data_IF_027833631800
#
_entry.id   IF_027833631800
#
_cell.length_a   1.000
_cell.length_b   1.000
_cell.length_c   1.000
_cell.angle_alpha   90.00
_cell.angle_beta   90.00
_cell.angle_gamma   90.00
#
_symmetry.space_group_name_H-M   'P 1'
#
loop_
_entity.id
_entity.type
_entity.pdbx_description
1 polymer ?
#
# COMPACT_ATOMS: atom_id res chain seq x y z
N UNK A 1 -15.43 11.92 3.39
CA UNK A 1 -14.18 11.76 3.09
C UNK A 1 -13.83 10.91 1.72
N UNK A 2 -14.41 9.31 2.12
CA UNK A 2 -14.72 8.45 1.05
C UNK A 2 -15.03 9.34 -0.68
N UNK A 3 -15.75 10.16 -0.70
CA UNK A 3 -16.50 10.95 -1.83
C UNK A 3 -15.28 11.61 -2.33
N UNK A 4 -14.23 12.49 -1.35
CA UNK A 4 -13.08 13.32 -1.75
C UNK A 4 -12.23 12.71 -2.17
N UNK A 5 -11.78 11.52 -1.29
CA UNK A 5 -10.80 10.67 -2.21
C UNK A 5 -11.00 10.03 -3.58
N UNK A 6 -12.11 9.67 -3.80
CA UNK A 6 -12.23 9.28 -4.99
C UNK A 6 -12.18 10.23 -6.00
N UNK A 7 -13.09 11.33 -6.15
CA UNK A 7 -13.11 11.90 -7.08
C UNK A 7 -11.81 13.09 -6.96
N UNK A 8 -11.55 13.81 -6.05
CA UNK A 8 -10.53 14.79 -5.78
C UNK A 8 -9.10 14.12 -5.87
N UNK A 9 -9.03 12.95 -4.64
CA UNK A 9 -7.57 13.07 -4.47
C UNK A 9 -6.53 11.63 -5.15
N UNK A 10 -7.77 10.95 -5.85
CA UNK A 10 -7.17 9.62 -6.75
C UNK A 10 -7.18 10.27 -8.42
N UNK A 11 -8.13 11.39 -8.68
CA UNK A 11 -8.26 11.95 -9.96
C UNK A 11 -6.58 12.22 -10.82
N UNK A 12 -6.03 12.71 -10.08
CA UNK A 12 -4.72 13.64 -10.33
C UNK A 12 -3.64 12.25 -11.18
N UNK A 13 -3.60 11.46 -10.04
CA UNK A 13 -2.55 10.38 -10.12
C UNK A 13 -3.16 9.32 -11.12
N UNK A 14 -4.61 9.51 -11.76
CA UNK A 14 -5.43 8.53 -12.32
C UNK A 14 -5.16 9.49 -13.79
N UNK A 15 -5.36 10.23 -14.01
CA UNK A 15 -5.00 11.30 -14.82
C UNK A 15 -3.68 11.59 -15.44
N UNK A 16 -2.89 11.16 -14.90
CA UNK A 16 -0.91 11.42 -14.73
C UNK A 16 -0.38 9.80 -15.45
N UNK A 17 -1.51 8.89 -15.51
CA UNK A 17 -0.64 7.24 -15.41
C UNK A 17 -1.42 6.88 -16.46
N UNK A 18 -3.38 7.42 -16.80
CA UNK A 18 -4.04 6.52 -17.15
C UNK A 18 -3.63 5.87 -18.52
N UNK A 19 -3.06 6.01 -19.29
CA UNK A 19 -2.84 6.13 -20.71
C UNK A 19 -1.55 4.38 -20.40
N UNK A 20 -0.81 4.68 -19.08
CA UNK A 20 0.45 4.01 -19.07
C UNK A 20 -0.04 2.61 -18.65
N UNK A 21 -1.45 2.66 -17.47
CA UNK A 21 -1.70 1.90 -16.78
C UNK A 21 -1.87 0.14 -17.42
N UNK A 22 -1.42 -0.73 -17.21
CA UNK A 22 -1.56 -2.16 -17.31
C UNK A 22 -2.24 -2.87 -15.69
N UNK A 23 -3.45 -3.12 -15.99
CA UNK A 23 -3.97 -3.62 -14.78
C UNK A 23 -4.15 -5.42 -15.30
N UNK A 24 -3.56 -6.11 -13.78
CA UNK A 24 -3.95 -7.72 -13.84
C UNK A 24 -4.60 -8.16 -12.55
N UNK A 25 -5.16 -8.97 -12.45
CA UNK A 25 -5.88 -10.01 -11.60
C UNK A 25 -6.87 -8.99 -10.58
N UNK A 26 -7.61 -7.73 -11.46
CA UNK A 26 -8.32 -6.93 -10.47
C UNK A 26 -9.34 -7.17 -10.08
N UNK A 27 -10.24 -8.66 -10.96
CA UNK A 27 -11.29 -9.78 -10.33
C UNK A 27 -10.82 -9.76 -8.97
N UNK A 28 -9.66 -10.29 -8.82
CA UNK A 28 -9.64 -10.65 -7.15
C UNK A 28 -9.73 -9.65 -5.82
N UNK A 29 -9.95 -8.59 -6.12
CA UNK A 29 -10.50 -7.74 -5.26
C UNK A 29 -12.15 -7.80 -5.18
N UNK A 30 -12.71 -8.00 -6.63
CA UNK A 30 -14.65 -8.46 -6.45
C UNK A 30 -14.41 -9.85 -5.61
N UNK A 31 -13.63 -10.71 -5.63
CA UNK A 31 -13.27 -12.01 -4.51
C UNK A 31 -13.49 -11.70 -2.94
N UNK A 32 -12.99 -10.66 -2.53
CA UNK A 32 -13.06 -9.92 -1.52
C UNK A 32 -14.22 -9.65 -0.63
N UNK A 33 -14.59 -10.14 0.44
CA UNK A 33 -15.85 -9.15 1.42
C UNK A 33 -15.99 -7.87 1.61
N UNK A 34 -17.11 -7.11 0.97
CA UNK A 34 -16.86 -6.08 0.78
C UNK A 34 -17.15 -4.78 1.83
N UNK A 35 -17.74 -5.87 3.11
CA UNK A 35 -17.97 -5.30 4.38
C UNK A 35 -17.19 -5.98 5.34
N UNK A 36 -15.52 -6.53 5.06
CA UNK A 36 -14.89 -6.24 5.90
C UNK A 36 -13.56 -5.49 5.09
N UNK A 37 -13.21 -5.15 6.31
CA UNK A 37 -10.98 -4.69 5.80
C UNK A 37 -10.37 -4.98 5.44
N UNK A 38 -10.00 -4.75 4.43
CA UNK A 38 -9.10 -4.98 2.90
C UNK A 38 -7.50 -4.35 3.23
N UNK A 39 -6.73 -5.43 3.48
CA UNK A 39 -5.37 -4.61 3.35
C UNK A 39 -4.58 -5.06 1.98
N UNK A 40 -4.02 -4.34 1.91
CA UNK A 40 -3.16 -4.13 -0.02
C UNK A 40 -1.78 -4.05 0.39
N UNK A 41 -1.16 -5.70 0.48
CA UNK A 41 0.55 -5.66 0.49
C UNK A 41 1.41 -5.34 -0.55
N UNK A 42 2.19 -4.16 -0.97
CA UNK A 42 2.68 -3.76 -2.36
C UNK A 42 4.16 -3.72 -1.99
N UNK A 43 4.82 -3.69 -2.60
CA UNK A 43 6.34 -3.30 -3.10
C UNK A 43 6.38 -1.95 -3.07
N UNK A 44 7.51 -1.61 -2.61
CA UNK A 44 7.56 0.22 -2.03
C UNK A 44 8.86 0.77 -3.64
N UNK A 45 8.69 1.01 -4.54
CA UNK A 45 9.59 1.84 -5.28
C UNK A 45 9.51 3.25 -5.12
N UNK A 46 8.16 3.65 -5.54
CA UNK A 46 7.83 5.09 -5.83
C UNK A 46 7.04 5.35 -4.37
N UNK A 47 7.08 6.84 -4.60
CA UNK A 47 6.51 7.70 -3.89
C UNK A 47 4.92 7.45 -4.00
N UNK A 48 4.44 7.18 -5.05
CA UNK A 48 3.24 7.45 -5.84
C UNK A 48 2.61 5.67 -5.99
N UNK A 49 3.14 4.91 -5.53
CA UNK A 49 2.79 3.48 -5.31
C UNK A 49 1.63 3.43 -5.17
N UNK A 50 0.93 3.49 -3.54
CA UNK A 50 -0.21 3.06 -2.88
C UNK A 50 -1.07 4.17 -3.72
N UNK A 51 -0.85 5.89 -4.01
CA UNK A 51 -1.81 6.00 -4.48
C UNK A 51 -2.37 5.73 -6.43
N UNK A 52 -1.37 5.07 -6.81
CA UNK A 52 -1.60 5.20 -7.95
C UNK A 52 -2.42 3.48 -8.02
N UNK A 53 -2.37 2.89 -7.27
CA UNK A 53 -3.62 1.19 -6.70
C UNK A 53 -5.14 1.84 -6.35
N UNK A 54 -4.65 3.34 -5.22
CA UNK A 54 -6.12 3.41 -4.91
C UNK A 54 -6.63 4.53 -6.32
N UNK A 55 -6.54 4.69 -7.45
CA UNK A 55 -6.85 5.42 -8.37
C UNK A 55 -7.34 4.09 -8.95
N UNK A 56 -6.74 3.07 -9.46
CA UNK A 56 -7.23 1.85 -9.96
C UNK A 56 -8.84 1.00 -9.89
N UNK A 57 -8.86 1.18 -7.49
CA UNK A 57 -9.64 0.76 -7.20
C UNK A 57 -10.95 1.31 -7.07
N UNK A 58 -10.59 2.64 -6.79
CA UNK A 58 -11.73 4.18 -7.23
C UNK A 58 -12.46 4.41 -8.49
N UNK A 59 -11.42 4.03 -9.19
CA UNK A 59 -11.83 3.99 -11.15
C UNK A 59 -12.54 2.59 -11.71
N UNK A 60 -11.92 1.50 -11.44
CA UNK A 60 -11.70 0.67 -11.97
C UNK A 60 -12.98 -0.66 -11.08
N UNK A 61 -13.23 -0.36 -10.00
CA UNK A 61 -14.43 -1.50 -8.99
C UNK A 61 -15.16 -0.48 -8.33
N UNK A 62 -16.34 -1.42 -8.07
CA UNK A 62 -17.68 -0.97 -7.21
C UNK A 62 -17.11 -0.55 -5.68
N UNK A 63 -16.52 -1.18 -5.94
CA UNK A 63 -15.75 -1.48 -4.05
C UNK A 63 -15.92 -0.13 -3.03
N UNK A 64 -17.25 0.19 -2.34
CA UNK A 64 -16.91 1.29 -1.44
C UNK A 64 -15.85 1.28 -0.64
N UNK A 65 -14.61 2.34 -0.90
CA UNK A 65 -13.18 2.52 -0.15
C UNK A 65 -13.32 3.57 0.45
N UNK A 66 -12.72 3.49 1.92
CA UNK A 66 -11.92 4.63 2.77
C UNK A 66 -10.48 4.10 2.91
N UNK A 67 -9.48 4.91 2.49
CA UNK A 67 -8.30 4.70 2.21
C UNK A 67 -7.62 5.23 3.09
N UNK A 68 -6.35 4.04 3.67
CA UNK A 68 -5.39 4.65 4.78
C UNK A 68 -4.13 3.93 4.51
N UNK A 69 -3.06 5.00 4.41
CA UNK A 69 -1.76 4.57 4.33
C UNK A 69 -0.68 4.78 6.01
N UNK A 70 -0.63 3.73 6.34
CA UNK A 70 0.38 4.42 7.73
C UNK A 70 1.77 5.55 7.01
N UNK A 71 1.93 6.45 7.67
CA UNK A 71 3.24 7.45 6.83
C UNK A 71 4.29 7.12 7.79
N UNK A 72 5.11 8.01 7.67
CA UNK A 72 6.64 8.59 8.74
C UNK A 72 5.60 10.28 8.79
N UNK A 73 5.67 10.35 10.14
CA UNK A 73 5.64 11.41 10.81
C UNK A 73 6.17 13.05 10.03
N UNK A 74 7.36 12.31 10.36
CA UNK A 74 8.36 13.69 9.80
C UNK A 74 7.54 14.56 8.67
N UNK A 75 7.76 13.63 7.51
CA UNK A 75 7.65 14.42 6.13
C UNK A 75 5.67 15.25 6.33
N UNK A 76 4.96 14.11 6.58
CA UNK A 76 3.57 14.64 6.51
C UNK A 76 2.66 15.68 7.20
N UNK A 77 3.16 15.07 8.64
CA UNK A 77 3.00 16.03 10.03
C UNK A 77 3.59 17.27 10.34
N UNK A 78 5.20 16.68 10.28
CA UNK A 78 5.63 17.50 10.86
C UNK A 78 5.85 19.11 10.19
N UNK A 79 5.94 19.07 8.97
CA UNK A 79 6.21 20.12 7.70
C UNK A 79 4.90 20.53 6.85
N UNK A 80 4.46 21.67 6.97
CA UNK A 80 3.59 22.27 6.89
C UNK A 80 3.22 21.81 4.58
N UNK A 81 4.29 21.89 4.08
CA UNK A 81 4.55 21.13 2.86
C UNK A 81 3.98 19.69 2.82
N UNK A 82 4.55 19.24 3.69
CA UNK A 82 3.75 17.62 3.77
C UNK A 82 2.04 17.43 4.56
N UNK A 83 1.76 18.40 5.11
CA UNK A 83 0.26 18.67 5.59
C UNK A 83 -0.27 19.16 4.40
N UNK A 84 0.10 19.79 3.50
CA UNK A 84 -0.64 20.14 2.12
C UNK A 84 -0.33 18.89 0.94
N UNK A 85 0.38 18.50 1.12
CA UNK A 85 0.18 17.05 0.33
C UNK A 85 -0.79 16.17 0.78
N UNK A 86 -0.63 16.33 2.23
CA UNK A 86 -1.91 14.59 3.11
C UNK A 86 -3.07 15.46 2.42
N UNK A 87 -2.76 16.55 2.29
CA UNK A 87 -4.73 17.38 2.27
C UNK A 87 -5.13 17.36 0.76
N UNK A 88 -4.51 18.20 -0.18
CA UNK A 88 -4.68 17.65 -1.40
C UNK A 88 -4.40 16.28 -2.00
N UNK A 89 -3.77 15.76 -1.92
CA UNK A 89 -3.41 14.37 -3.02
C UNK A 89 -3.88 13.34 -1.78
N UNK A 90 -4.16 13.62 -1.11
CA UNK A 90 -4.34 12.28 -0.31
C UNK A 90 -6.25 12.43 0.72
N UNK A 91 -6.52 13.35 0.81
CA UNK A 91 -7.75 14.01 1.22
C UNK A 91 -7.37 12.84 2.76
N UNK A 92 -6.20 13.26 3.45
CA UNK A 92 -5.75 12.48 4.66
C UNK A 92 -6.18 11.14 5.10
N UNK A 93 -5.64 10.49 3.70
CA UNK A 93 -5.32 9.32 3.96
C UNK A 93 -4.32 8.64 4.28
N UNK A 94 -3.32 9.62 3.97
CA UNK A 94 -1.76 9.22 4.96
C UNK A 94 -1.82 9.09 6.44
N UNK A 95 -2.47 8.12 6.67
CA UNK A 95 -2.88 8.08 8.25
C UNK A 95 -2.66 6.43 8.88
N UNK A 96 -2.52 5.83 9.92
CA UNK A 96 -1.98 6.73 10.89
C UNK A 96 -0.02 7.32 11.00
N UNK A 97 0.31 8.33 11.58
CA UNK A 97 1.86 8.76 11.01
C UNK A 97 2.43 8.00 12.46
N UNK A 98 3.87 7.68 11.80
CA UNK A 98 4.94 6.89 12.86
C UNK A 98 5.93 7.92 13.08
N UNK A 99 6.36 8.11 14.25
CA UNK A 99 7.37 8.62 14.53
C UNK A 99 8.56 7.74 14.09
N UNK A 100 9.25 6.92 14.56
CA UNK A 100 10.40 5.25 14.06
C UNK A 100 11.46 5.98 14.38
N UNK A 101 11.77 7.40 14.81
CA UNK A 101 13.40 7.44 14.79
C UNK A 101 13.54 8.29 16.11
N UNK A 102 12.72 8.46 16.97
CA UNK A 102 12.75 9.36 18.35
C UNK A 102 13.22 8.68 19.54
N UNK A 103 14.28 9.09 20.20
CA UNK A 103 14.69 8.19 21.28
C UNK A 103 13.61 9.34 22.64
N UNK A 104 12.67 10.11 21.86
CA UNK A 104 11.72 10.59 22.85
C UNK A 104 10.41 10.33 23.54
N UNK A 105 10.35 9.79 24.79
CA UNK A 105 9.59 8.98 25.69
C UNK A 105 7.96 9.37 24.48
N UNK A 106 7.32 10.56 24.30
CA UNK A 106 6.13 11.11 23.97
C UNK A 106 5.71 10.43 22.56
N UNK A 107 6.84 10.60 21.70
CA UNK A 107 7.06 10.08 20.24
C UNK A 107 7.08 8.70 20.33
N UNK A 108 7.45 8.11 20.99
CA UNK A 108 7.09 6.39 21.29
C UNK A 108 6.25 6.05 21.91
N UNK A 109 5.09 7.06 22.89
CA UNK A 109 3.80 6.23 23.27
C UNK A 109 2.86 6.85 22.23
N UNK A 110 3.25 8.09 21.25
CA UNK A 110 2.47 8.20 20.12
C UNK A 110 2.48 7.13 18.64
N UNK A 111 3.44 6.76 18.63
CA UNK A 111 3.66 5.08 17.42
C UNK A 111 2.44 4.16 17.98
N UNK A 112 3.19 3.90 19.82
CA UNK A 112 2.04 2.93 20.17
C UNK A 112 0.55 2.95 19.87
N UNK A 113 0.19 4.14 20.07
CA UNK A 113 -1.33 4.77 19.67
C UNK A 113 -1.41 4.40 18.45
N UNK A 114 -0.85 4.86 17.25
CA UNK A 114 -0.68 4.42 16.08
C UNK A 114 -1.02 3.48 15.68
N UNK A 115 0.14 2.12 16.45
CA UNK A 115 -0.30 0.73 16.31
C UNK A 115 -1.60 0.42 16.52
N UNK A 116 -2.40 0.51 17.69
CA UNK A 116 -3.18 0.43 18.09
C UNK A 116 -4.72 0.61 17.39
N UNK A 117 -4.46 2.33 16.73
CA UNK A 117 -5.62 2.31 15.76
C UNK A 117 -5.54 1.69 14.60
N UNK A 118 -3.99 1.79 14.22
CA UNK A 118 -4.01 1.15 12.25
C UNK A 118 -4.49 -0.82 12.92
N UNK A 119 -4.17 -1.62 13.55
CA UNK A 119 -5.04 -2.33 14.49
C UNK A 119 -6.59 -2.60 14.39
N UNK A 120 -7.18 -1.19 14.85
CA UNK A 120 -8.49 -1.53 14.96
C UNK A 120 -8.99 -1.21 13.83
N UNK A 121 -8.25 0.09 12.64
CA UNK A 121 -9.04 0.12 11.38
C UNK A 121 -9.11 -1.03 10.12
N UNK A 122 -7.96 -1.87 10.71
CA UNK A 122 -7.54 -3.42 10.23
C UNK A 122 -8.67 -4.09 10.54
N UNK A 123 -9.46 -4.01 11.44
CA UNK A 123 -10.36 -4.62 12.55
C UNK A 123 -12.18 -4.65 12.13
N UNK A 124 -12.24 -3.28 12.19
CA UNK A 124 -13.85 -2.73 12.56
C UNK A 124 -14.13 -1.92 11.44
N UNK A 125 -13.67 -1.56 10.31
CA UNK A 125 -13.61 -0.65 9.39
C UNK A 125 -14.51 -1.69 8.55
N UNK A 126 -16.20 -1.39 8.00
CA UNK A 126 -16.45 -1.26 6.86
C UNK A 126 -16.09 -0.46 5.68
N UNK A 127 -15.72 -1.42 4.91
CA UNK A 127 -15.32 -0.82 3.33
C UNK A 127 -14.09 0.03 3.45
N UNK A 128 -13.10 -0.44 4.41
CA UNK A 128 -11.79 0.44 4.92
C UNK A 128 -10.79 -0.58 4.37
N UNK A 129 -9.86 0.21 3.45
CA UNK A 129 -8.57 0.04 2.62
C UNK A 129 -7.39 0.18 3.03
N UNK A 130 -6.86 -0.57 3.51
CA UNK A 130 -5.34 -0.46 4.37
C UNK A 130 -4.22 0.09 3.26
N UNK A 131 -3.58 0.18 2.84
CA UNK A 131 -2.30 -0.15 1.78
C UNK A 131 -1.00 0.27 2.77
N UNK A 132 -0.24 -0.83 2.93
CA UNK A 132 1.04 -1.26 3.48
C UNK A 132 2.00 -1.56 1.93
N UNK A 133 3.26 -1.12 2.69
CA UNK A 133 4.59 -1.65 2.25
C UNK A 133 5.51 -2.63 3.22
N UNK A 134 5.49 -3.55 3.19
CA UNK A 134 5.92 -4.41 3.77
C UNK A 134 7.88 -4.26 4.03
N UNK A 135 8.33 -3.48 3.10
CA UNK A 135 9.57 -3.19 2.78
C UNK A 135 9.76 -2.09 4.10
N UNK A 136 8.95 -1.58 4.49
CA UNK A 136 8.74 -0.50 4.95
C UNK A 136 9.73 1.09 4.97
N UNK A 137 10.66 0.44 3.94
CA UNK A 137 11.51 1.96 2.77
C UNK A 137 11.18 1.84 1.63
N UNK A 138 11.65 3.03 0.77
CA UNK A 138 11.58 2.40 -0.92
C UNK A 138 12.62 1.91 -1.02
N UNK A 139 12.45 1.31 -2.19
CA UNK A 139 14.22 0.55 -2.63
C UNK A 139 14.35 1.52 -4.03
N UNK A 140 15.29 2.08 -3.56
CA UNK A 140 15.67 2.99 -4.64
C UNK A 140 16.71 2.64 -5.66
N UNK A 141 17.32 1.63 -5.01
CA UNK A 141 19.17 1.41 -5.70
C UNK A 141 18.88 0.26 -6.69
N UNK A 142 17.78 -0.81 -6.23
CA UNK A 142 17.70 -2.10 -6.92
C UNK A 142 17.19 -2.28 -7.98
N UNK A 143 17.01 -2.81 -9.00
CA UNK A 143 16.50 -3.65 -9.82
C UNK A 143 14.94 -3.19 -10.01
N UNK A 144 14.09 -3.36 -11.29
CA UNK A 144 12.50 -3.38 -10.70
C UNK A 144 12.02 -4.26 -10.14
N UNK A 145 12.40 -5.78 -9.42
CA UNK A 145 11.95 -6.76 -9.19
C UNK A 145 12.93 -7.33 -8.13
N UNK A 146 13.96 -6.47 -7.55
CA UNK A 146 14.74 -6.26 -5.94
C UNK A 146 13.65 -5.53 -5.53
N UNK A 147 13.82 -6.58 -4.70
CA UNK A 147 12.71 -6.34 -3.14
C UNK A 147 13.38 -6.74 -1.92
N UNK A 148 12.86 -5.56 -0.69
CA UNK A 148 13.66 -5.47 0.32
C UNK A 148 13.40 -6.13 1.88
N UNK A 149 14.04 -6.91 2.65
CA UNK A 149 13.44 -7.74 3.57
C UNK A 149 12.26 -7.32 4.21
N UNK A 150 11.04 -7.88 4.84
CA UNK A 150 9.83 -7.27 5.41
C UNK A 150 10.35 -6.74 6.82
N UNK A 151 9.29 -5.99 6.88
CA UNK A 151 9.73 -5.83 8.64
C UNK A 151 8.54 -6.64 9.42
N UNK A 152 8.77 -6.96 10.40
CA UNK A 152 7.63 -7.45 11.22
C UNK A 152 6.65 -6.94 11.95
N UNK A 153 6.72 -5.63 11.66
CA UNK A 153 5.17 -4.64 12.19
C UNK A 153 3.99 -4.86 11.46
N UNK A 154 4.05 -5.11 10.31
CA UNK A 154 2.94 -5.70 9.62
C UNK A 154 2.30 -7.06 10.14
N UNK A 155 3.14 -7.80 9.99
CA UNK A 155 2.93 -8.86 10.49
C UNK A 155 2.23 -9.31 11.89
N UNK A 156 2.71 -8.36 12.78
CA UNK A 156 1.75 -8.12 13.76
C UNK A 156 0.26 -7.70 13.56
N UNK A 157 0.31 -6.17 13.05
CA UNK A 157 -0.65 -5.65 12.66
C UNK A 157 -2.12 -6.71 12.31
N UNK A 158 -1.50 -7.86 11.40
CA UNK A 158 -2.21 -8.91 10.29
C UNK A 158 -2.69 -10.26 11.75
N UNK A 159 -1.96 -10.10 12.21
CA UNK A 159 -1.61 -11.51 13.78
C UNK A 159 -3.04 -11.18 14.36
N UNK A 160 -3.00 -10.10 14.59
CA UNK A 160 -4.25 -8.96 15.52
C UNK A 160 -5.33 -8.94 14.97
N UNK A 161 -5.47 -8.03 13.69
CA UNK A 161 -6.35 -7.70 12.80
C UNK A 161 -7.34 -8.85 12.39
N UNK A 162 -6.73 -9.81 11.81
CA UNK A 162 -7.03 -10.39 11.03
C UNK A 162 -7.78 -10.04 9.58
N UNK A 163 -7.89 -9.52 9.05
CA UNK A 163 -8.52 -8.40 7.88
C UNK A 163 -7.95 -10.03 6.80
N UNK A 164 -8.85 -9.29 5.52
CA UNK A 164 -8.65 -10.10 4.27
C UNK A 164 -7.10 -9.18 3.45
N UNK A 165 -6.35 -10.13 3.10
CA UNK A 165 -5.19 -9.83 2.43
C UNK A 165 -5.37 -10.18 1.06
N UNK A 166 -4.45 -8.93 0.04
CA UNK A 166 -4.41 -8.69 -1.08
C UNK A 166 -3.20 -8.53 -1.42
N UNK A 167 -2.37 -9.46 -1.99
CA UNK A 167 -0.79 -9.26 -2.61
C UNK A 167 -0.92 -8.32 -3.85
N UNK A 168 0.28 -6.94 -4.19
CA UNK A 168 -0.05 -6.30 -4.90
C UNK A 168 1.55 -6.42 -5.49
N UNK A 169 1.68 -6.43 -7.04
CA UNK A 169 2.87 -6.09 -7.24
C UNK A 169 3.26 -4.85 -8.23
N UNK A 170 4.15 -3.80 -8.04
CA UNK A 170 4.26 -2.76 -9.13
C UNK A 170 5.69 -2.26 -9.39
N UNK A 171 4.86 -1.88 -11.32
CA UNK A 171 6.12 -1.86 -11.88
C UNK A 171 6.09 -0.87 -12.71
N UNK A 172 6.97 -0.17 -13.45
CA UNK A 172 7.35 1.02 -14.42
C UNK A 172 6.65 2.60 -13.68
N UNK A 173 6.80 2.55 -12.36
CA UNK A 173 6.29 3.67 -11.79
C UNK A 173 7.64 4.71 -11.09
N UNK A 174 7.73 5.63 -11.60
CA UNK A 174 9.03 6.57 -11.09
C UNK A 174 8.64 7.37 -9.86
N UNK A 175 9.65 8.32 -9.51
CA UNK A 175 9.40 9.39 -8.78
C UNK A 175 9.48 11.11 -9.22
N UNK A 176 9.73 10.88 -10.56
CA UNK A 176 9.11 11.96 -11.27
C UNK A 176 7.90 13.08 -11.99
N UNK A 177 7.22 13.05 -11.29
CA UNK A 177 5.89 13.72 -11.10
C UNK A 177 5.58 14.37 -12.94
N UNK A 178 6.58 15.42 -13.28
CA UNK A 178 6.47 15.99 -14.30
C UNK A 178 6.47 14.94 -15.72
N UNK A 179 7.44 14.22 -15.75
CA UNK A 179 7.81 13.11 -16.57
C UNK A 179 7.28 11.92 -16.86
N UNK A 180 6.50 11.82 -15.72
CA UNK A 180 5.15 10.97 -15.83
C UNK A 180 3.79 11.00 -16.51
N UNK A 181 3.62 12.27 -15.98
CA UNK A 181 2.56 13.34 -16.87
C UNK A 181 3.01 13.16 -18.00
N UNK A 182 4.00 13.65 -18.79
CA UNK A 182 4.32 13.87 -19.96
C UNK A 182 4.57 12.58 -20.69
N UNK A 183 4.90 11.47 -19.97
CA UNK A 183 5.48 10.10 -20.75
C UNK A 183 3.71 9.43 -20.68
N UNK A 184 2.61 10.06 -19.76
CA UNK A 184 1.55 9.31 -20.19
C UNK A 184 0.47 9.79 -21.76
N UNK A 185 1.20 11.01 -22.11
CA UNK A 185 0.76 11.65 -23.46
C UNK A 185 1.49 11.14 -24.50
N UNK A 186 2.65 10.69 -24.35
CA UNK A 186 4.28 10.59 -25.43
C UNK A 186 4.30 8.95 -25.24
N UNK A 187 3.72 8.19 -24.73
CA UNK A 187 4.00 6.99 -24.41
C UNK A 187 5.33 7.04 -24.06
N UNK A 188 5.06 6.98 -23.02
CA UNK A 188 6.22 6.89 -21.89
C UNK A 188 6.73 5.56 -21.09
N UNK A 189 7.28 5.00 -20.22
CA UNK A 189 7.34 3.54 -19.66
C UNK A 189 6.05 3.09 -19.02
N UNK A 190 5.86 2.25 -19.16
CA UNK A 190 4.30 1.27 -18.94
C UNK A 190 3.89 1.29 -17.22
N UNK A 191 3.30 1.79 -16.72
CA UNK A 191 3.23 1.18 -15.07
C UNK A 191 2.11 -0.05 -15.04
N UNK A 192 2.74 -1.21 -14.50
CA UNK A 192 2.02 -2.29 -14.39
C UNK A 192 1.77 -2.85 -12.91
N UNK A 193 0.46 -3.17 -12.60
CA UNK A 193 -0.19 -3.30 -11.56
C UNK A 193 -0.52 -5.28 -10.99
N UNK A 194 -0.33 -5.64 -10.68
CA UNK A 194 -0.67 -7.13 -10.71
C UNK A 194 -1.12 -7.21 -9.03
N UNK A 195 -2.72 -7.96 -9.24
CA UNK A 195 -3.42 -8.01 -7.83
C UNK A 195 -3.24 -9.17 -7.50
N UNK A 196 -2.57 -10.03 -6.95
CA UNK A 196 -2.94 -11.68 -6.19
C UNK A 196 -3.70 -11.91 -5.65
N UNK A 197 -4.27 -13.34 -6.05
CA UNK A 197 -5.18 -13.76 -4.72
C UNK A 197 -5.14 -13.32 -3.68
N UNK A 198 -6.51 -13.08 -2.79
CA UNK A 198 -6.57 -13.19 -1.03
C UNK A 198 -5.45 -14.36 -0.77
N UNK A 199 -4.91 -14.00 0.55
CA UNK A 199 -3.65 -14.90 1.20
C UNK A 199 -4.53 -15.31 2.54
N UNK A 200 -4.53 -16.84 2.37
CA UNK A 200 -5.06 -17.28 3.22
C UNK A 200 -3.66 -17.10 4.84
N UNK A 201 -4.24 -16.87 5.69
CA UNK A 201 -2.75 -16.70 6.67
C UNK A 201 -3.40 -17.49 8.18
N UNK A 202 -4.45 -18.05 7.54
CA UNK A 202 -5.09 -18.94 9.22
C UNK A 202 -3.96 -19.79 9.56
N UNK A 203 -2.79 -20.57 9.13
CA UNK A 203 -2.28 -21.11 9.23
C UNK A 203 -1.07 -20.34 10.08
N UNK A 204 -0.80 -19.70 10.29
CA UNK A 204 0.10 -18.49 11.07
C UNK A 204 -0.75 -18.27 12.35
N UNK A 205 -1.50 -17.48 12.17
CA UNK A 205 -2.76 -17.60 12.99
C UNK A 205 -3.08 -18.46 14.32
N UNK A 206 -2.66 -19.89 14.03
CA UNK A 206 -2.77 -21.19 14.98
C UNK A 206 -1.05 -21.26 15.47
N UNK A 207 -0.02 -20.60 15.13
CA UNK A 207 1.45 -21.06 15.64
C UNK A 207 1.28 -19.80 16.86
N UNK A 208 0.49 -19.31 17.18
CA UNK A 208 0.22 -18.19 18.57
C UNK A 208 0.37 -16.83 18.32
N UNK A 209 0.98 -15.47 19.21
CA UNK A 209 1.02 -14.33 19.07
C UNK A 209 2.49 -14.55 19.20
N UNK A 210 3.46 -14.20 18.15
CA UNK A 210 5.01 -14.23 18.36
C UNK A 210 5.86 -13.45 17.75
N UNK A 211 6.89 -12.63 18.20
CA UNK A 211 7.89 -11.74 17.07
C UNK A 211 8.10 -13.28 16.11
N UNK A 212 8.20 -14.46 15.88
CA UNK A 212 8.52 -15.35 15.09
C UNK A 212 7.92 -15.27 14.29
N UNK A 213 6.71 -15.35 14.60
CA UNK A 213 5.37 -15.34 13.66
C UNK A 213 4.84 -14.35 12.83
N UNK A 214 5.12 -13.36 13.17
CA UNK A 214 4.85 -12.06 12.69
C UNK A 214 5.97 -11.84 11.52
N UNK A 215 7.33 -12.26 11.98
CA UNK A 215 8.31 -12.04 10.76
C UNK A 215 8.02 -13.48 9.35
N UNK A 216 7.13 -14.39 10.21
CA UNK A 216 7.05 -14.95 9.33
C UNK A 216 5.84 -14.79 8.36
N UNK A 217 4.69 -14.70 8.95
CA UNK A 217 3.95 -13.29 8.13
C UNK A 217 4.22 -12.67 7.06
N UNK A 218 5.16 -11.29 7.59
CA UNK A 218 5.52 -10.84 6.54
C UNK A 218 6.40 -11.00 5.66
N UNK A 219 7.26 -12.02 5.82
CA UNK A 219 8.06 -13.20 5.02
C UNK A 219 7.04 -13.83 3.67
N UNK A 220 6.01 -13.91 4.31
CA UNK A 220 5.37 -14.84 3.29
C UNK A 220 4.43 -13.86 2.34
N UNK A 221 4.35 -12.27 2.90
CA UNK A 221 4.20 -11.82 2.09
C UNK A 221 4.66 -11.22 0.70
N UNK A 222 6.14 -11.08 1.76
CA UNK A 222 6.97 -10.63 0.70
C UNK A 222 6.98 -11.88 -0.53
N UNK A 223 7.60 -13.45 0.00
CA UNK A 223 7.38 -13.98 -1.32
C UNK A 223 5.89 -14.57 -2.25
N UNK A 224 4.78 -13.59 -1.93
CA UNK A 224 3.70 -14.04 -2.81
C UNK A 224 3.98 -12.39 -3.62
N UNK A 225 3.89 -11.32 -3.11
CA UNK A 225 4.94 -9.80 -3.99
C UNK A 225 5.81 -10.11 -4.92
N UNK A 226 6.84 -11.17 -4.53
CA UNK A 226 7.83 -11.79 -5.13
C UNK A 226 6.99 -12.66 -6.43
N UNK A 227 6.35 -13.49 -6.11
CA UNK A 227 5.83 -14.66 -7.37
C UNK A 227 5.03 -13.31 -8.07
N UNK A 228 4.20 -12.36 -8.21
CA UNK A 228 3.51 -11.49 -8.84
C UNK A 228 4.69 -10.55 -9.68
N UNK A 229 6.00 -10.50 -9.04
CA UNK A 229 7.16 -9.62 -9.40
C UNK A 229 7.35 -10.83 -11.10
N UNK A 230 7.89 -11.74 -10.60
CA UNK A 230 8.14 -13.15 -11.27
C UNK A 230 7.18 -13.29 -12.76
N UNK A 231 6.03 -12.93 -12.65
CA UNK A 231 4.47 -13.20 -13.33
C UNK A 231 5.10 -11.63 -14.43
N UNK A 232 5.05 -10.74 -13.44
CA UNK A 232 6.05 -9.65 -15.00
C UNK A 232 6.70 -9.61 -15.14
N UNK A 233 7.70 -10.17 -15.04
CA UNK A 233 9.41 -10.28 -15.75
C UNK A 233 8.96 -11.70 -16.56
N UNK A 234 7.83 -12.46 -16.36
CA UNK A 234 7.81 -13.44 -17.73
C UNK A 234 7.13 -12.83 -19.07
N UNK A 235 6.04 -11.97 -18.80
CA UNK A 235 5.68 -11.11 -19.84
C UNK A 235 6.04 -10.50 -20.21
N UNK A 236 7.07 -9.70 -19.45
CA UNK A 236 7.43 -7.72 -19.76
C UNK A 236 8.83 -7.92 -20.38
N UNK A 237 9.61 -8.55 -18.74
CA UNK A 237 11.15 -8.76 -18.69
C UNK A 237 11.30 -9.51 -19.75
N UNK A 238 12.30 -8.22 -20.70
CA UNK A 238 13.40 -8.45 -21.72
C UNK A 238 14.59 -9.18 -20.80
#
# INVERSE_FOLDING_TARGET
>A
MTFLQRHIGSLWIYLATYNLMNVFGLENIAATDAARPLVLVANHRSFFDMYTVSSVLFRRTSRPVRLFFPVRAKFFYDNPVGWLVNFIMGWFSMYPPFFRESGEARKREFDRYSMRRLIQLCSEGRGHMIGFHPEGRRNLDGGPYDLLPAQPGIGKILYAARPQVIPIFIAGLGNDLPRQILGNWTGGEKVRIWFGEPLDLAPFYAKGDRVRTHKEIADFLMTRIAALGEEDRKKFGN
#
